data_IF_756740335615
#
_entry.id   IF_756740335615
#
_cell.length_a   1.000
_cell.length_b   1.000
_cell.length_c   1.000
_cell.angle_alpha   90.00
_cell.angle_beta   90.00
_cell.angle_gamma   90.00
#
_symmetry.space_group_name_H-M   'P 1'
#
loop_
_entity.id
_entity.type
_entity.pdbx_description
1 polymer ?
#
# COMPACT_ATOMS: atom_id res chain seq x y z
N UNK A 1 -2.42 22.94 8.68
CA UNK A 1 -1.83 22.00 8.36
C UNK A 1 -1.10 21.62 7.60
N UNK A 2 -0.20 20.60 7.60
CA UNK A 2 1.00 21.16 6.72
C UNK A 2 1.12 19.50 6.46
N UNK A 3 1.86 19.09 5.12
CA UNK A 3 2.15 17.73 4.46
C UNK A 3 3.00 17.30 5.37
N UNK A 4 3.36 15.79 5.90
CA UNK A 4 4.72 15.61 6.55
C UNK A 4 5.62 15.11 5.03
N UNK A 5 5.29 14.34 4.17
CA UNK A 5 5.19 13.38 3.29
C UNK A 5 4.84 12.95 2.26
N UNK A 6 5.08 12.64 1.46
CA UNK A 6 4.46 12.29 0.03
C UNK A 6 5.74 11.14 -0.84
N UNK A 7 4.67 10.02 -1.31
CA UNK A 7 5.07 8.79 -1.64
C UNK A 7 4.54 8.66 -2.94
N UNK A 8 5.13 8.28 -4.07
CA UNK A 8 4.32 8.10 -5.27
C UNK A 8 5.51 6.47 -5.62
N UNK A 9 4.64 5.81 -6.08
CA UNK A 9 5.51 4.87 -7.04
C UNK A 9 4.99 4.07 -7.88
N UNK A 10 5.51 3.35 -8.93
CA UNK A 10 4.76 3.33 -10.26
C UNK A 10 5.58 1.72 -10.59
N UNK A 11 4.53 1.02 -10.87
CA UNK A 11 4.99 -0.83 -10.59
C UNK A 11 4.57 -1.41 -11.86
N UNK A 12 5.34 -1.90 -12.53
CA UNK A 12 5.11 -3.00 -14.14
C UNK A 12 3.96 -3.92 -13.58
N UNK A 13 2.80 -4.05 -14.20
CA UNK A 13 1.92 -5.63 -13.94
C UNK A 13 2.52 -6.52 -14.16
N UNK A 14 3.55 -6.85 -15.17
CA UNK A 14 4.42 -7.79 -15.77
C UNK A 14 5.30 -7.99 -14.58
N UNK A 15 6.15 -6.90 -14.35
CA UNK A 15 7.12 -7.40 -13.06
C UNK A 15 6.41 -8.35 -12.27
N UNK A 16 5.26 -7.42 -11.19
CA UNK A 16 4.47 -8.32 -10.77
C UNK A 16 4.08 -10.41 -10.65
N UNK A 17 3.58 -9.81 -11.88
CA UNK A 17 3.13 -11.18 -12.41
C UNK A 17 4.38 -12.17 -12.34
N UNK A 18 5.19 -11.96 -12.97
CA UNK A 18 6.30 -12.36 -13.08
C UNK A 18 6.96 -13.21 -11.77
N UNK A 19 6.71 -12.26 -10.60
CA UNK A 19 7.52 -12.69 -9.04
C UNK A 19 6.25 -13.67 -8.59
N UNK A 20 5.10 -13.06 -9.09
CA UNK A 20 3.62 -14.06 -8.65
C UNK A 20 3.25 -15.36 -9.07
N UNK A 21 4.05 -15.77 -10.80
CA UNK A 21 4.61 -16.30 -11.24
C UNK A 21 5.41 -17.75 -10.67
N UNK A 22 6.48 -17.00 -9.98
CA UNK A 22 8.28 -17.41 -9.69
C UNK A 22 7.53 -18.21 -8.17
N UNK A 23 6.75 -17.45 -7.38
CA UNK A 23 6.61 -17.56 -5.89
C UNK A 23 5.41 -18.09 -5.30
N UNK A 24 4.71 -17.96 -6.61
CA UNK A 24 3.24 -17.59 -6.01
C UNK A 24 2.41 -17.13 -4.94
N UNK A 25 1.75 -17.83 -3.80
CA UNK A 25 1.17 -17.01 -2.56
C UNK A 25 2.00 -16.78 -1.81
N UNK A 26 3.33 -17.78 -1.64
CA UNK A 26 4.39 -17.17 -0.64
C UNK A 26 4.90 -15.57 -1.05
N UNK A 27 4.85 -15.52 -2.41
CA UNK A 27 5.13 -13.52 -2.48
C UNK A 27 4.06 -12.71 -2.48
N UNK A 28 2.56 -13.33 -2.27
CA UNK A 28 1.27 -12.65 -2.01
C UNK A 28 1.19 -12.43 -0.79
N UNK A 29 1.56 -13.37 0.16
CA UNK A 29 1.71 -13.63 1.62
C UNK A 29 2.32 -12.52 2.33
N UNK A 30 2.98 -12.34 1.43
CA UNK A 30 4.69 -11.24 2.14
C UNK A 30 4.21 -9.71 1.45
N UNK A 31 3.12 -9.75 1.18
CA UNK A 31 2.40 -8.20 0.78
C UNK A 31 1.55 -8.05 1.53
N UNK A 32 0.44 -8.99 1.38
CA UNK A 32 -0.89 -8.87 1.64
C UNK A 32 -0.80 -9.18 3.20
N UNK A 33 -1.93 -8.45 3.82
CA UNK A 33 -2.49 -8.52 5.06
C UNK A 33 -3.68 -9.87 4.82
N UNK A 34 -3.99 -9.98 6.12
CA UNK A 34 -5.04 -11.52 5.99
C UNK A 34 -6.16 -11.02 5.34
N UNK A 35 -6.88 -10.02 5.75
CA UNK A 35 -8.36 -9.57 4.60
C UNK A 35 -7.89 -9.15 3.21
N UNK A 36 -6.91 -8.91 3.34
CA UNK A 36 -6.76 -8.15 1.50
C UNK A 36 -6.39 -10.05 1.19
N UNK A 37 -5.80 -10.93 1.95
CA UNK A 37 -5.31 -11.87 1.31
C UNK A 37 -6.98 -12.98 0.53
N UNK A 38 -8.07 -12.85 1.52
CA UNK A 38 -8.90 -13.36 1.15
C UNK A 38 -9.61 -12.58 -0.21
N UNK A 39 -9.27 -11.28 -0.64
CA UNK A 39 -10.46 -10.52 -1.55
C UNK A 39 -9.00 -10.61 -2.86
N UNK A 40 -7.92 -11.25 -2.62
CA UNK A 40 -6.97 -11.69 -3.57
C UNK A 40 -7.51 -13.00 -4.23
N UNK A 41 -7.69 -13.63 -2.95
CA UNK A 41 -8.20 -14.76 -3.89
C UNK A 41 -9.52 -15.35 -4.36
N UNK A 42 -10.56 -14.07 -4.40
CA UNK A 42 -11.52 -14.15 -4.96
C UNK A 42 -11.43 -13.05 -6.64
N UNK A 43 -10.67 -12.26 -6.29
CA UNK A 43 -10.21 -11.13 -7.60
C UNK A 43 -10.41 -11.90 -8.90
N UNK A 44 -10.45 -12.13 -9.93
CA UNK A 44 -10.31 -12.25 -11.67
C UNK A 44 -9.18 -11.83 -11.67
N UNK A 45 -8.67 -10.53 -11.44
CA UNK A 45 -7.16 -10.10 -12.15
C UNK A 45 -6.20 -10.08 -10.67
N UNK A 46 -5.86 -11.35 -10.36
CA UNK A 46 -4.80 -11.40 -9.15
C UNK A 46 -3.40 -10.14 -9.51
N UNK A 47 -3.20 -10.34 -10.92
CA UNK A 47 -1.60 -9.29 -10.72
C UNK A 47 -1.99 -8.01 -10.60
N UNK A 48 -3.16 -7.63 -11.82
CA UNK A 48 -3.53 -6.05 -11.29
C UNK A 48 -3.96 -6.10 -9.36
N UNK A 49 -4.43 -6.68 -8.70
CA UNK A 49 -4.86 -6.33 -7.41
C UNK A 49 -3.29 -5.96 -6.75
N UNK A 50 -2.65 -7.32 -6.63
CA UNK A 50 -0.83 -7.50 -6.27
C UNK A 50 -0.50 -6.20 -6.53
N UNK A 51 -0.62 -5.68 -7.51
CA UNK A 51 0.54 -4.40 -8.27
C UNK A 51 -0.16 -3.49 -7.38
N UNK A 52 -1.29 -2.98 -7.20
CA UNK A 52 -2.14 -1.97 -6.50
C UNK A 52 -1.93 -2.03 -5.32
N UNK A 53 -2.19 -3.18 -4.18
CA UNK A 53 -1.15 -3.12 -3.36
C UNK A 53 -0.10 -3.18 -2.98
N UNK A 54 0.57 -3.47 -3.84
CA UNK A 54 2.46 -3.38 -3.92
C UNK A 54 2.42 -1.83 -3.85
N UNK A 55 2.00 -1.16 -5.03
CA UNK A 55 2.49 0.17 -5.65
C UNK A 55 2.10 1.14 -3.87
N UNK A 56 0.86 0.89 -3.54
CA UNK A 56 0.11 1.98 -2.36
C UNK A 56 0.73 1.59 -1.42
N UNK A 57 1.51 0.53 -0.92
CA UNK A 57 2.20 0.08 -0.12
C UNK A 57 3.53 0.90 0.18
N UNK A 58 4.15 0.66 -0.93
CA UNK A 58 5.59 1.26 -1.17
C UNK A 58 5.60 2.88 -1.22
N UNK A 59 4.72 3.60 -1.62
CA UNK A 59 3.87 4.64 -1.83
C UNK A 59 4.19 5.38 -0.53
N UNK A 60 2.94 4.77 0.54
CA UNK A 60 2.97 4.66 1.90
C UNK A 60 4.24 4.63 2.28
N UNK A 61 5.10 3.86 2.67
CA UNK A 61 6.39 4.03 2.99
C UNK A 61 7.39 4.70 2.58
N UNK A 62 7.29 5.49 1.66
CA UNK A 62 7.93 6.81 0.73
C UNK A 62 7.62 7.81 1.49
N UNK A 63 6.62 7.77 1.75
CA UNK A 63 5.85 9.08 2.41
C UNK A 63 5.81 9.17 4.20
N UNK A 64 6.57 7.86 4.30
CA UNK A 64 6.63 8.27 5.79
C UNK A 64 7.90 7.81 5.81
N UNK A 65 9.52 8.26 4.78
CA UNK A 65 10.29 8.79 4.86
C UNK A 65 11.56 7.33 5.28
N UNK A 66 10.76 5.97 5.84
CA UNK A 66 11.77 4.97 6.70
C UNK A 66 12.21 3.73 5.21
N UNK A 67 11.57 3.87 4.29
CA UNK A 67 11.72 2.98 3.64
C UNK A 67 11.03 1.37 4.53
N UNK A 68 11.89 0.06 4.39
CA UNK A 68 10.91 -1.00 4.65
C UNK A 68 11.96 -1.59 5.88
N UNK A 69 12.48 -0.49 6.55
CA UNK A 69 13.59 -0.91 7.35
C UNK A 69 12.62 0.07 8.89
N UNK A 70 13.70 -0.65 10.02
CA UNK A 70 13.44 -0.02 11.27
C UNK A 70 11.78 -1.10 11.84
N UNK A 71 11.62 -1.87 11.65
CA UNK A 71 10.61 -2.72 11.98
C UNK A 71 9.24 -2.23 11.18
N UNK A 72 9.34 -1.22 9.95
CA UNK A 72 8.19 -1.88 9.14
C UNK A 72 8.21 -2.49 8.08
N UNK A 73 6.94 -3.30 7.99
CA UNK A 73 6.71 -4.34 7.40
C UNK A 73 5.27 -3.83 6.44
N UNK A 74 5.36 -4.96 4.91
CA UNK A 74 3.88 -4.33 4.23
C UNK A 74 3.17 -4.46 4.90
N UNK A 75 2.81 -5.91 5.85
CA UNK A 75 1.42 -6.25 6.52
C UNK A 75 1.04 -5.11 7.27
N UNK A 76 2.07 -4.07 7.81
CA UNK A 76 1.67 -2.80 8.71
C UNK A 76 0.56 -2.15 7.78
N UNK A 77 0.98 -1.94 6.66
CA UNK A 77 -0.66 -1.13 5.84
C UNK A 77 -1.41 -1.97 5.51
N UNK A 78 -2.18 -1.75 5.00
CA UNK A 78 -3.86 -2.50 4.98
C UNK A 78 -4.70 -1.66 3.45
N UNK A 79 -5.23 -1.85 2.40
CA UNK A 79 -5.57 -1.41 1.07
C UNK A 79 -7.00 -2.06 1.28
N UNK A 80 -7.62 -0.89 1.29
CA UNK A 80 -9.07 -0.95 1.02
C UNK A 80 -9.91 0.04 -0.01
N UNK A 81 -11.26 -0.39 0.23
CA UNK A 81 -12.25 0.84 -0.51
C UNK A 81 -13.38 1.17 0.19
N UNK A 82 -13.56 2.51 0.40
CA UNK A 82 -14.80 2.45 1.13
C UNK A 82 -16.26 2.17 -0.34
N UNK A 83 -17.24 2.52 0.53
CA UNK A 83 -18.70 2.18 -0.27
C UNK A 83 -18.42 3.10 -1.36
N UNK A 84 -17.78 4.33 -1.51
CA UNK A 84 -17.83 4.88 -2.64
C UNK A 84 -16.78 4.42 -4.07
N UNK A 85 -15.68 3.41 -4.02
CA UNK A 85 -15.12 2.79 -4.23
C UNK A 85 -13.70 3.38 -4.24
N UNK A 86 -13.60 4.84 -3.59
CA UNK A 86 -12.31 5.35 -2.92
C UNK A 86 -11.51 4.51 -2.37
N UNK A 87 -10.02 4.15 -2.69
CA UNK A 87 -9.45 3.69 -1.71
C UNK A 87 -8.81 4.31 -0.75
N UNK A 88 -8.79 3.35 0.52
CA UNK A 88 -7.71 3.81 1.59
C UNK A 88 -6.64 3.00 2.35
N UNK A 89 -6.06 3.79 3.48
CA UNK A 89 -4.96 2.72 4.09
C UNK A 89 -5.43 2.55 5.17
N UNK A 90 -5.59 1.41 5.88
CA UNK A 90 -5.11 1.01 7.35
C UNK A 90 -4.15 0.90 7.64
N UNK A 91 -3.55 1.17 9.20
CA UNK A 91 -2.38 0.78 9.95
C UNK A 91 -2.53 -0.05 10.71
N UNK A 92 -1.64 -0.65 11.42
CA UNK A 92 -1.54 -1.71 12.42
C UNK A 92 -1.18 -0.76 13.49
N UNK A 93 -1.46 -1.03 15.01
CA UNK A 93 -1.39 0.17 16.15
C UNK A 93 0.29 0.41 15.96
N UNK A 94 0.90 -0.01 15.93
CA UNK A 94 2.25 -0.11 15.44
C UNK A 94 3.01 0.96 14.29
N UNK A 95 2.30 1.14 13.75
CA UNK A 95 2.58 2.41 12.49
C UNK A 95 1.55 3.49 13.34
N UNK A 96 0.62 3.41 13.83
CA UNK A 96 -0.31 4.81 14.27
C UNK A 96 0.47 5.37 15.55
N UNK A 97 0.79 4.30 16.20
CA UNK A 97 2.12 4.64 16.95
C UNK A 97 3.38 5.73 16.61
N UNK A 98 3.99 5.23 15.71
CA UNK A 98 4.99 6.15 14.67
C UNK A 98 4.13 7.54 14.29
N UNK A 99 3.05 7.44 13.57
CA UNK A 99 2.15 8.35 13.58
C UNK A 99 1.90 9.17 14.33
N UNK A 100 1.76 9.03 15.99
CA UNK A 100 1.43 10.05 17.06
C UNK A 100 2.96 10.62 17.01
N UNK A 101 4.57 9.74 17.15
CA UNK A 101 5.07 10.41 17.60
C UNK A 101 5.85 11.66 16.43
N UNK A 102 5.20 11.21 15.01
CA UNK A 102 5.21 12.44 14.63
C UNK A 102 4.79 13.16 14.29
N UNK A 103 3.23 13.25 14.48
CA UNK A 103 2.43 14.12 14.89
C UNK A 103 1.76 14.15 13.11
N UNK A 104 1.65 12.60 12.59
CA UNK A 104 0.77 12.42 11.72
C UNK A 104 -0.66 12.58 11.81
N UNK A 105 -1.66 12.72 11.23
CA UNK A 105 -3.29 12.64 11.66
C UNK A 105 -4.07 12.32 10.62
N UNK A 106 -3.60 12.48 9.27
CA UNK A 106 -4.30 11.71 8.23
C UNK A 106 -3.58 11.61 7.09
N UNK A 107 -4.49 10.95 6.34
CA UNK A 107 -3.89 9.75 5.13
C UNK A 107 -4.64 10.01 4.33
N UNK A 108 -4.08 9.95 2.81
CA UNK A 108 -4.41 10.06 1.46
C UNK A 108 -4.03 9.13 0.51
N UNK A 109 -4.66 8.55 0.12
CA UNK A 109 -4.26 7.54 -1.13
C UNK A 109 -4.56 7.63 -2.08
N UNK A 110 -4.01 7.79 -3.60
CA UNK A 110 -4.78 7.59 -4.96
C UNK A 110 -3.75 6.86 -5.51
N UNK A 111 -5.10 5.76 -6.55
CA UNK A 111 -4.45 4.45 -7.15
C UNK A 111 -4.84 4.84 -8.40
N UNK A 112 -3.79 4.69 -9.46
CA UNK A 112 -4.41 4.54 -10.90
C UNK A 112 -3.72 3.09 -11.41
N UNK A 113 -4.57 2.59 -12.51
CA UNK A 113 -3.69 1.56 -13.35
C UNK A 113 -4.40 1.73 -14.64
N UNK A 114 -3.43 1.31 -15.30
CA UNK A 114 -3.81 1.56 -17.10
C UNK A 114 -2.63 0.51 -17.29
N UNK A 115 -3.28 -0.65 -17.89
CA UNK A 115 -2.16 -1.77 -18.17
C UNK A 115 -1.18 -1.32 -19.05
N UNK A 116 0.06 -1.60 -19.25
CA UNK A 116 0.75 -2.55 -17.74
C UNK A 116 1.44 -1.83 -16.83
N UNK A 117 0.82 -0.70 -16.31
CA UNK A 117 1.11 -0.03 -15.40
C UNK A 117 0.45 0.28 -14.04
N UNK A 118 0.12 0.07 -12.61
CA UNK A 118 0.02 0.73 -11.38
C UNK A 118 0.62 1.96 -10.66
N UNK A 119 0.28 2.95 -10.44
CA UNK A 119 0.71 4.04 -9.97
C UNK A 119 0.14 4.26 -8.59
N UNK A 120 0.69 4.75 -7.91
CA UNK A 120 0.11 5.18 -6.52
C UNK A 120 0.62 6.32 -5.96
N UNK A 121 -0.31 7.32 -5.23
CA UNK A 121 0.38 8.10 -4.27
C UNK A 121 -0.12 8.33 -3.13
N UNK A 122 0.44 8.00 -1.75
CA UNK A 122 0.21 8.39 -0.62
C UNK A 122 0.73 9.96 -0.37
N UNK A 123 -0.36 10.78 0.62
CA UNK A 123 0.13 11.60 1.21
C UNK A 123 -0.27 11.49 2.79
N UNK A 124 0.88 12.12 3.76
CA UNK A 124 0.64 11.71 4.95
C UNK A 124 1.00 13.70 5.23
N UNK A 125 -0.66 13.83 6.44
CA UNK A 125 -0.31 15.28 6.80
C UNK A 125 -0.32 15.25 8.60
N UNK A 126 0.32 16.47 9.11
CA UNK A 126 0.90 16.21 10.27
C UNK A 126 -0.74 17.67 10.71
N UNK A 127 -1.14 17.53 11.60
CA UNK A 127 -2.30 18.28 12.63
C UNK A 127 -1.01 19.54 12.83
N UNK A 128 -1.49 20.94 12.66
CA UNK A 128 -1.01 21.88 13.20
C UNK A 128 -1.30 22.22 14.50
#
# INVERSE_FOLDING_TARGET
>A
MSIYGIGVDLVSHTRIQSLYAKYGDRFARRILDDDEMILFQETDNKARYLCNAFAGKEAAVKALGTGFSSGVHWKDFGLSRKSSGQPQLHFTDKIKKKFDALGIRSSHLSISDDHPWSIAMVIFENKS
#
